data_IF_902007116333
#
_entry.id   IF_902007116333
#
_cell.length_a   1.000
_cell.length_b   1.000
_cell.length_c   1.000
_cell.angle_alpha   90.00
_cell.angle_beta   90.00
_cell.angle_gamma   90.00
#
_symmetry.space_group_name_H-M   'P 1'
#
loop_
_entity.id
_entity.type
_entity.pdbx_description
1 polymer ?
#
# COMPACT_ATOMS: atom_id res chain seq x y z
N UNK A 1 -45.05 27.15 -72.66
CA UNK A 1 -45.41 28.04 -71.71
C UNK A 1 -44.57 28.78 -71.33
N UNK A 2 -45.33 30.31 -71.17
CA UNK A 2 -43.90 31.30 -70.79
C UNK A 2 -43.51 31.19 -69.45
N UNK A 3 -42.60 31.65 -69.45
CA UNK A 3 -42.01 32.08 -67.71
C UNK A 3 -42.86 33.25 -67.34
N UNK A 4 -43.85 33.75 -67.38
CA UNK A 4 -44.22 34.77 -67.22
C UNK A 4 -45.69 34.17 -66.35
N UNK A 5 -45.90 32.99 -67.19
CA UNK A 5 -47.05 32.54 -66.52
C UNK A 5 -47.26 31.47 -65.91
N UNK A 6 -45.68 31.03 -65.41
CA UNK A 6 -45.07 30.25 -64.22
C UNK A 6 -45.25 30.92 -63.22
N UNK A 7 -44.64 31.88 -63.25
CA UNK A 7 -44.53 33.57 -62.38
C UNK A 7 -45.75 33.54 -61.77
N UNK A 8 -46.39 34.01 -62.54
CA UNK A 8 -47.92 34.16 -62.07
C UNK A 8 -48.57 33.46 -61.35
N UNK A 9 -48.56 31.73 -61.63
CA UNK A 9 -49.30 30.84 -60.79
C UNK A 9 -48.93 30.86 -59.50
N UNK A 10 -46.88 30.79 -59.46
CA UNK A 10 -46.49 30.97 -58.35
C UNK A 10 -47.01 32.11 -57.35
N UNK A 11 -46.53 33.32 -57.89
CA UNK A 11 -47.41 34.43 -56.96
C UNK A 11 -49.27 34.19 -56.71
N UNK A 12 -50.18 33.39 -57.39
CA UNK A 12 -51.28 33.86 -57.06
C UNK A 12 -51.52 32.61 -55.92
N UNK A 13 -50.85 31.34 -56.18
CA UNK A 13 -50.70 30.40 -55.18
C UNK A 13 -49.88 30.21 -53.77
N UNK A 14 -48.93 31.18 -53.76
CA UNK A 14 -48.14 31.37 -52.63
C UNK A 14 -47.47 30.55 -52.61
N UNK A 15 -45.87 30.72 -52.13
CA UNK A 15 -44.66 29.87 -52.32
C UNK A 15 -44.92 28.56 -51.31
N UNK A 16 -44.90 27.40 -51.69
CA UNK A 16 -44.98 25.98 -51.24
C UNK A 16 -43.79 25.81 -50.58
N UNK A 17 -43.60 24.97 -50.18
CA UNK A 17 -42.47 24.25 -50.01
C UNK A 17 -42.08 23.20 -51.21
N UNK A 18 -42.78 22.79 -52.10
CA UNK A 18 -42.36 22.04 -53.29
C UNK A 18 -41.97 23.04 -54.13
N UNK A 19 -42.34 24.69 -54.41
CA UNK A 19 -41.75 25.15 -55.19
C UNK A 19 -40.12 25.69 -54.72
N UNK A 20 -39.68 25.23 -53.49
CA UNK A 20 -38.69 25.52 -54.11
C UNK A 20 -37.61 24.51 -53.35
N UNK A 21 -37.06 23.15 -53.77
CA UNK A 21 -36.65 22.14 -53.99
C UNK A 21 -35.39 22.19 -53.77
N UNK A 22 -34.41 22.34 -53.30
CA UNK A 22 -32.90 22.95 -53.09
C UNK A 22 -32.53 24.37 -53.94
N UNK A 23 -32.97 24.63 -52.71
CA UNK A 23 -32.06 25.97 -52.86
C UNK A 23 -30.93 25.92 -52.56
N UNK A 24 -30.01 26.18 -52.93
CA UNK A 24 -27.98 25.52 -52.31
C UNK A 24 -28.04 26.60 -51.24
N UNK A 25 -27.59 26.09 -50.47
CA UNK A 25 -27.04 27.67 -48.88
C UNK A 25 -26.51 28.34 -49.23
N UNK A 26 -25.82 28.80 -50.41
CA UNK A 26 -24.66 29.21 -50.94
C UNK A 26 -25.54 30.70 -51.58
N UNK A 27 -26.77 30.42 -51.27
CA UNK A 27 -27.68 31.65 -52.47
C UNK A 27 -28.71 32.18 -51.07
N UNK A 28 -28.67 31.49 -49.85
CA UNK A 28 -28.93 32.44 -49.09
C UNK A 28 -28.10 33.24 -47.97
N UNK A 29 -27.98 34.82 -48.42
CA UNK A 29 -26.99 35.61 -48.22
C UNK A 29 -27.48 36.32 -47.01
N UNK A 30 -28.54 36.27 -46.84
CA UNK A 30 -29.16 37.19 -45.65
C UNK A 30 -30.70 36.40 -45.03
N UNK A 31 -30.83 36.72 -43.98
CA UNK A 31 -32.07 36.28 -43.08
C UNK A 31 -32.05 35.69 -42.26
N UNK A 32 -32.96 35.33 -41.10
CA UNK A 32 -33.57 34.24 -40.09
C UNK A 32 -34.31 33.36 -40.64
N UNK A 33 -33.98 32.38 -40.03
CA UNK A 33 -34.84 30.86 -40.11
C UNK A 33 -35.72 30.83 -39.25
N UNK A 34 -36.74 30.67 -39.06
CA UNK A 34 -37.66 29.95 -37.62
C UNK A 34 -36.88 28.95 -37.30
N UNK A 35 -36.86 28.64 -35.95
CA UNK A 35 -36.36 27.67 -35.51
C UNK A 35 -36.51 26.48 -36.07
N UNK A 36 -38.62 26.32 -35.96
CA UNK A 36 -38.90 25.00 -36.57
C UNK A 36 -38.38 24.69 -37.68
N UNK A 37 -38.08 25.12 -38.47
CA UNK A 37 -36.90 24.75 -40.21
C UNK A 37 -35.65 24.67 -39.94
N UNK A 38 -34.91 24.93 -39.05
CA UNK A 38 -33.31 23.87 -38.44
C UNK A 38 -33.80 23.26 -37.55
N UNK A 39 -33.64 21.79 -38.18
CA UNK A 39 -33.12 20.76 -37.40
C UNK A 39 -32.52 20.55 -36.51
N UNK A 40 -32.11 20.38 -35.29
CA UNK A 40 -30.87 20.35 -34.53
C UNK A 40 -29.60 19.14 -35.23
N UNK A 41 -29.86 18.11 -36.40
CA UNK A 41 -29.43 17.54 -37.22
C UNK A 41 -28.83 17.97 -38.06
N UNK A 42 -29.13 19.02 -38.44
CA UNK A 42 -28.81 19.65 -39.86
C UNK A 42 -27.92 21.04 -39.24
N UNK A 43 -27.62 21.33 -38.22
CA UNK A 43 -26.57 22.71 -37.69
C UNK A 43 -25.29 21.31 -36.85
N UNK A 44 -24.26 20.65 -37.76
CA UNK A 44 -23.33 20.26 -37.77
C UNK A 44 -22.36 20.80 -37.45
N UNK A 45 -21.79 22.04 -37.80
CA UNK A 45 -20.75 22.88 -37.61
C UNK A 45 -21.18 23.80 -36.18
N UNK A 46 -21.88 23.70 -35.87
CA UNK A 46 -22.41 24.90 -34.31
C UNK A 46 -22.79 23.73 -33.24
N UNK A 47 -23.12 22.55 -33.59
CA UNK A 47 -23.49 21.70 -32.19
C UNK A 47 -22.58 21.48 -31.26
N UNK A 48 -21.08 21.52 -31.33
CA UNK A 48 -20.09 21.45 -30.40
C UNK A 48 -19.92 22.38 -29.49
N UNK A 49 -20.48 23.78 -29.85
CA UNK A 49 -20.38 25.17 -29.31
C UNK A 49 -21.81 25.37 -27.94
N UNK A 50 -22.98 24.91 -28.26
CA UNK A 50 -24.02 24.76 -28.09
C UNK A 50 -24.41 23.44 -26.82
N UNK A 51 -24.46 24.43 -25.57
CA UNK A 51 -24.80 23.30 -24.70
C UNK A 51 -26.15 23.40 -24.04
N UNK A 52 -27.21 22.37 -24.55
CA UNK A 52 -28.43 22.06 -24.12
C UNK A 52 -28.84 22.12 -22.37
N UNK A 53 -28.83 23.07 -21.60
CA UNK A 53 -29.20 22.78 -20.35
C UNK A 53 -30.35 21.83 -20.01
N UNK A 54 -30.36 21.05 -19.13
CA UNK A 54 -31.32 20.45 -18.76
C UNK A 54 -32.03 20.97 -17.22
N UNK A 55 -33.49 20.16 -17.11
CA UNK A 55 -33.33 19.96 -15.54
C UNK A 55 -32.98 19.73 -14.52
N UNK A 56 -33.32 20.33 -13.28
CA UNK A 56 -32.32 19.85 -11.74
C UNK A 56 -32.62 18.80 -11.68
N UNK A 57 -31.42 18.43 -11.73
CA UNK A 57 -30.92 16.50 -11.42
C UNK A 57 -30.57 16.59 -9.33
N UNK A 58 -31.95 15.61 -9.20
CA UNK A 58 -32.46 15.43 -7.99
C UNK A 58 -31.56 13.54 -7.64
N UNK A 59 -31.57 12.82 -8.41
CA UNK A 59 -31.37 11.50 -8.15
C UNK A 59 -30.27 11.48 -9.09
N UNK A 60 -29.81 9.85 -9.24
CA UNK A 60 -28.38 9.26 -10.31
C UNK A 60 -29.40 9.56 -11.54
N UNK A 61 -28.26 9.54 -12.46
CA UNK A 61 -29.06 10.26 -14.15
C UNK A 61 -27.76 9.59 -15.51
N UNK A 62 -27.85 8.93 -16.15
CA UNK A 62 -27.31 9.58 -17.68
C UNK A 62 -27.39 10.90 -17.89
N UNK A 63 -25.89 11.19 -18.43
CA UNK A 63 -25.89 12.27 -18.76
C UNK A 63 -25.49 12.07 -20.46
N UNK A 64 -25.89 12.74 -21.54
CA UNK A 64 -25.73 13.01 -22.78
C UNK A 64 -25.06 14.24 -23.41
N UNK A 65 -24.19 13.64 -23.95
CA UNK A 65 -23.12 14.44 -24.88
C UNK A 65 -23.69 15.98 -25.34
N UNK A 66 -23.24 17.06 -25.59
CA UNK A 66 -24.00 18.03 -25.83
C UNK A 66 -24.59 18.89 -25.03
N UNK A 67 -25.05 18.51 -23.52
CA UNK A 67 -25.72 19.06 -22.45
C UNK A 67 -25.41 19.07 -21.49
N UNK A 68 -25.43 20.00 -20.57
CA UNK A 68 -25.90 20.95 -19.32
C UNK A 68 -26.59 20.12 -18.25
N UNK A 69 -26.04 19.71 -17.28
CA UNK A 69 -26.73 19.23 -16.15
C UNK A 69 -26.36 20.16 -14.55
N UNK A 70 -27.84 21.08 -14.22
CA UNK A 70 -27.69 21.76 -12.61
C UNK A 70 -28.24 20.68 -11.71
N UNK A 71 -27.11 19.96 -10.70
CA UNK A 71 -27.33 18.88 -10.01
C UNK A 71 -27.63 19.13 -8.52
N UNK A 72 -28.30 18.77 -7.85
CA UNK A 72 -29.08 19.07 -6.42
C UNK A 72 -28.80 17.71 -5.70
N UNK A 73 -27.56 18.02 -4.62
CA UNK A 73 -26.95 17.12 -3.89
C UNK A 73 -27.88 16.88 -2.67
N UNK A 74 -28.77 18.32 -2.23
CA UNK A 74 -29.04 17.93 -1.02
C UNK A 74 -29.82 17.17 -0.34
N UNK A 75 -30.46 15.95 -1.17
CA UNK A 75 -31.24 14.88 -0.38
C UNK A 75 -29.75 13.53 -0.44
N UNK A 76 -28.51 13.77 -0.62
CA UNK A 76 -27.61 13.27 -1.11
C UNK A 76 -26.80 13.02 -2.15
N UNK A 77 -25.75 12.40 -2.09
CA UNK A 77 -24.69 11.73 -3.03
C UNK A 77 -25.86 11.84 -4.48
N UNK A 78 -25.22 11.56 -5.38
CA UNK A 78 -25.60 11.28 -7.17
C UNK A 78 -24.31 10.89 -7.93
N UNK A 79 -24.64 9.68 -8.25
CA UNK A 79 -23.82 9.20 -9.71
C UNK A 79 -24.67 10.11 -10.97
N UNK A 80 -23.62 10.29 -11.77
CA UNK A 80 -23.42 10.87 -13.03
C UNK A 80 -22.82 9.84 -14.00
N UNK A 81 -24.10 9.15 -14.59
CA UNK A 81 -23.35 8.04 -15.99
C UNK A 81 -22.70 8.25 -16.99
N UNK A 82 -22.06 9.03 -17.44
CA UNK A 82 -21.61 9.26 -18.78
C UNK A 82 -22.22 8.43 -19.79
N UNK A 83 -22.14 8.66 -21.42
CA UNK A 83 -22.13 7.88 -22.56
C UNK A 83 -21.42 6.99 -22.43
N UNK A 84 -21.49 5.40 -22.62
CA UNK A 84 -21.55 4.14 -23.14
C UNK A 84 -20.01 4.33 -24.54
N UNK A 85 -20.23 5.80 -25.16
CA UNK A 85 -20.09 5.64 -26.67
C UNK A 85 -19.57 7.26 -26.46
N UNK A 86 -18.43 7.55 -27.02
CA UNK A 86 -18.23 9.20 -27.42
C UNK A 86 -17.34 9.13 -28.46
N UNK A 87 -17.35 10.66 -29.13
CA UNK A 87 -16.91 11.17 -30.22
C UNK A 87 -15.81 12.15 -29.77
N UNK A 88 -14.68 12.13 -30.07
CA UNK A 88 -13.71 13.20 -30.03
C UNK A 88 -14.45 14.59 -30.40
N UNK A 89 -14.13 15.60 -29.04
CA UNK A 89 -14.71 16.83 -28.86
C UNK A 89 -16.67 16.82 -28.51
N UNK A 90 -16.98 15.53 -27.54
CA UNK A 90 -18.11 15.59 -27.12
C UNK A 90 -18.28 15.99 -25.26
N UNK A 91 -19.33 16.93 -25.64
CA UNK A 91 -19.04 17.93 -24.31
C UNK A 91 -19.99 17.35 -23.36
N UNK A 92 -19.88 17.82 -21.93
CA UNK A 92 -20.49 17.66 -20.86
C UNK A 92 -20.70 18.65 -19.71
N UNK A 93 -21.58 19.47 -19.46
CA UNK A 93 -20.80 20.17 -17.95
C UNK A 93 -22.10 19.71 -17.25
N UNK A 94 -21.59 19.95 -15.80
CA UNK A 94 -22.34 19.47 -14.77
C UNK A 94 -21.87 21.20 -13.76
N UNK A 95 -23.16 21.04 -12.67
CA UNK A 95 -22.68 22.38 -12.50
C UNK A 95 -23.34 21.95 -10.20
N UNK A 96 -23.06 22.15 -9.37
CA UNK A 96 -23.80 22.44 -7.71
C UNK A 96 -24.24 23.50 -7.91
N UNK A 97 -25.71 23.33 -8.20
CA UNK A 97 -26.61 24.00 -8.36
C UNK A 97 -27.52 24.73 -6.94
N UNK A 98 -27.32 23.48 -5.91
CA UNK A 98 -27.73 23.92 -4.26
C UNK A 98 -26.28 24.17 -3.64
N UNK A 99 -25.08 24.26 -4.30
CA UNK A 99 -23.58 24.97 -3.74
C UNK A 99 -23.66 23.65 -2.40
N UNK A 100 -24.01 22.35 -2.25
CA UNK A 100 -24.22 21.26 -1.64
C UNK A 100 -23.18 19.66 -1.79
N UNK A 101 -22.30 20.37 -3.02
CA UNK A 101 -21.39 19.07 -3.37
C UNK A 101 -20.34 18.34 -2.07
N UNK A 102 -19.65 19.76 -1.30
CA UNK A 102 -19.27 19.55 -0.07
C UNK A 102 -19.64 18.70 1.26
N UNK A 103 -20.92 19.05 1.19
CA UNK A 103 -21.83 17.87 2.27
C UNK A 103 -22.51 16.71 0.98
N UNK A 104 -22.66 16.40 -0.09
CA UNK A 104 -22.89 15.38 -0.64
C UNK A 104 -22.22 15.45 -1.82
N UNK A 105 -21.40 14.85 -2.09
CA UNK A 105 -20.14 14.84 -3.70
C UNK A 105 -21.36 14.03 -4.98
N UNK A 106 -20.45 14.42 -6.07
CA UNK A 106 -21.11 13.84 -7.42
C UNK A 106 -20.04 12.80 -7.11
N UNK A 107 -20.24 11.65 -8.18
CA UNK A 107 -19.22 10.66 -8.78
C UNK A 107 -20.04 10.37 -10.29
N UNK A 108 -18.96 10.64 -11.17
CA UNK A 108 -18.67 10.52 -12.14
C UNK A 108 -18.58 8.89 -12.53
N UNK A 109 -18.93 8.04 -13.30
CA UNK A 109 -19.12 6.97 -13.42
C UNK A 109 -18.98 7.23 -14.89
N UNK A 110 -17.62 6.48 -15.96
CA UNK A 110 -17.64 6.84 -17.12
C UNK A 110 -17.98 6.02 -17.96
N UNK A 111 -18.91 4.75 -17.59
CA UNK A 111 -19.49 3.88 -18.15
C UNK A 111 -18.63 3.05 -19.22
N UNK A 112 -17.44 2.81 -18.91
CA UNK A 112 -16.77 1.47 -19.70
C UNK A 112 -15.29 2.49 -20.35
N UNK A 113 -15.88 3.63 -20.55
CA UNK A 113 -14.94 4.77 -20.99
C UNK A 113 -13.58 5.09 -19.99
N UNK A 114 -12.74 5.92 -20.47
CA UNK A 114 -11.89 6.25 -20.11
C UNK A 114 -12.18 7.51 -19.17
N UNK A 115 -11.57 7.95 -17.74
CA UNK A 115 -11.56 9.10 -17.57
C UNK A 115 -10.33 9.57 -17.08
N UNK A 116 -9.61 10.49 -17.53
CA UNK A 116 -8.30 10.59 -16.76
C UNK A 116 -7.00 9.50 -17.41
N UNK A 117 -7.15 8.94 -18.86
CA UNK A 117 -6.56 7.55 -18.96
C UNK A 117 -7.35 6.48 -17.96
N UNK A 118 -8.30 6.44 -17.22
CA UNK A 118 -8.26 5.17 -16.08
C UNK A 118 -10.18 4.89 -16.06
N UNK A 119 -10.31 4.00 -15.72
CA UNK A 119 -12.15 3.30 -15.30
C UNK A 119 -11.87 3.59 -13.75
N UNK A 120 -11.04 2.99 -13.34
CA UNK A 120 -10.98 3.39 -11.72
C UNK A 120 -9.62 3.96 -10.98
N UNK A 121 -9.94 4.27 -10.16
CA UNK A 121 -11.33 4.70 -9.33
C UNK A 121 -11.67 5.92 -10.24
N UNK A 122 -13.59 6.11 -9.88
CA UNK A 122 -14.71 7.04 -10.06
C UNK A 122 -14.13 8.55 -10.03
N UNK A 123 -14.12 9.36 -10.67
CA UNK A 123 -13.71 10.59 -10.05
C UNK A 123 -15.14 11.22 -9.57
N UNK A 124 -14.91 11.88 -8.06
CA UNK A 124 -15.46 12.70 -7.19
C UNK A 124 -15.25 14.06 -7.39
N UNK A 125 -16.64 15.13 -7.11
CA UNK A 125 -16.32 16.32 -6.97
C UNK A 125 -17.46 16.88 -6.05
N UNK A 126 -16.83 17.35 -5.27
CA UNK A 126 -16.98 17.67 -3.56
C UNK A 126 -16.69 18.86 -3.28
N UNK A 127 -16.41 19.59 -3.65
CA UNK A 127 -16.50 21.27 -3.83
C UNK A 127 -18.07 22.22 -4.03
N UNK A 128 -18.62 22.50 -3.14
CA UNK A 128 -19.31 23.41 -2.73
C UNK A 128 -19.04 24.44 -3.63
N UNK A 129 -20.42 24.74 -5.15
CA UNK A 129 -20.07 25.52 -6.10
C UNK A 129 -19.98 25.17 -7.41
N UNK A 130 -18.70 24.16 -7.25
CA UNK A 130 -18.23 23.49 -8.68
C UNK A 130 -18.71 23.48 -9.73
N UNK A 131 -18.30 24.12 -10.64
CA UNK A 131 -18.45 23.75 -11.98
C UNK A 131 -17.80 23.22 -13.03
N UNK A 132 -17.87 21.84 -13.79
CA UNK A 132 -17.08 21.45 -14.19
C UNK A 132 -17.86 21.25 -15.67
N UNK A 133 -16.94 21.39 -16.86
CA UNK A 133 -16.63 21.05 -18.09
C UNK A 133 -15.65 19.84 -18.14
N UNK A 134 -16.56 18.39 -18.81
CA UNK A 134 -15.76 17.33 -19.19
C UNK A 134 -15.86 17.16 -20.71
N UNK A 135 -14.80 17.19 -21.41
CA UNK A 135 -14.95 16.70 -23.21
C UNK A 135 -14.01 15.67 -23.07
N UNK A 136 -14.86 14.70 -24.33
CA UNK A 136 -14.08 13.07 -24.95
C UNK A 136 -13.10 14.04 -25.52
N UNK A 137 -11.68 13.02 -25.18
CA UNK A 137 -10.60 13.48 -26.64
C UNK A 137 -10.35 12.24 -27.01
N UNK A 138 -10.33 11.09 -26.57
CA UNK A 138 -10.02 10.19 -27.52
C UNK A 138 -10.23 8.76 -26.42
N UNK A 139 -9.65 7.45 -26.80
CA UNK A 139 -10.09 5.98 -26.55
C UNK A 139 -8.82 6.10 -25.56
N UNK A 140 -7.68 6.37 -25.24
CA UNK A 140 -6.61 6.63 -24.40
C UNK A 140 -7.30 7.49 -22.76
N UNK A 141 -7.38 8.82 -23.23
CA UNK A 141 -7.27 9.56 -22.08
C UNK A 141 -9.01 9.55 -21.87
N UNK A 142 -9.91 9.41 -23.05
CA UNK A 142 -11.68 9.11 -22.26
C UNK A 142 -11.91 11.01 -22.34
N UNK A 143 -12.59 11.38 -21.53
CA UNK A 143 -13.11 12.21 -20.76
C UNK A 143 -12.33 13.14 -19.65
N UNK A 144 -12.20 14.19 -20.28
CA UNK A 144 -10.97 15.19 -19.84
C UNK A 144 -11.62 16.07 -19.04
N UNK A 145 -11.69 16.73 -17.43
CA UNK A 145 -12.10 18.11 -17.34
C UNK A 145 -11.25 19.19 -17.93
N UNK A 146 -11.83 20.30 -18.87
CA UNK A 146 -11.60 21.10 -19.64
C UNK A 146 -11.75 22.48 -19.02
N UNK A 147 -12.78 22.75 -17.98
CA UNK A 147 -12.81 23.65 -17.11
C UNK A 147 -13.25 23.07 -16.02
N UNK A 148 -12.02 23.08 -14.70
CA UNK A 148 -11.95 22.98 -13.57
C UNK A 148 -10.77 23.56 -13.29
N UNK A 149 -11.20 24.61 -11.96
CA UNK A 149 -9.48 25.21 -11.25
C UNK A 149 -9.28 24.08 -10.75
N UNK A 150 -8.91 22.55 -10.64
CA UNK A 150 -8.29 21.99 -9.98
C UNK A 150 -8.27 20.83 -11.08
N UNK A 151 -6.82 21.13 -11.81
CA UNK A 151 -6.51 20.06 -12.85
C UNK A 151 -5.67 19.28 -12.54
N UNK A 152 -5.37 18.72 -11.23
CA UNK A 152 -4.82 17.70 -10.72
C UNK A 152 -5.91 16.99 -10.70
N UNK A 153 -5.00 15.60 -10.66
CA UNK A 153 -5.93 14.26 -10.66
C UNK A 153 -7.14 13.83 -9.52
N UNK A 154 -8.62 14.17 -9.85
CA UNK A 154 -10.00 14.24 -9.30
C UNK A 154 -9.48 12.90 -8.53
N UNK A 155 -9.57 11.87 -8.68
CA UNK A 155 -9.44 10.69 -7.62
C UNK A 155 -7.72 10.60 -7.45
N UNK A 156 -7.19 10.55 -6.41
CA UNK A 156 -5.71 10.11 -6.18
C UNK A 156 -5.68 8.75 -6.65
N UNK A 157 -4.85 7.73 -7.31
CA UNK A 157 -4.75 6.80 -7.49
C UNK A 157 -3.91 6.35 -6.43
N UNK A 158 -4.69 4.88 -6.05
CA UNK A 158 -3.65 4.26 -5.19
C UNK A 158 -2.69 3.47 -5.60
N UNK A 159 -0.98 3.73 -4.86
CA UNK A 159 0.19 2.83 -5.63
C UNK A 159 0.24 1.99 -5.19
N UNK A 160 1.08 1.05 -5.62
CA UNK A 160 1.66 -0.09 -4.74
C UNK A 160 3.09 0.40 -4.15
N UNK A 161 3.09 -0.36 -3.51
CA UNK A 161 4.61 0.28 -1.97
C UNK A 161 5.26 -0.94 -1.71
N UNK A 162 6.19 -1.45 -1.80
CA UNK A 162 6.74 -2.85 -1.36
C UNK A 162 7.32 -2.26 -0.20
N UNK A 163 7.50 -3.03 1.04
CA UNK A 163 7.38 -2.93 2.23
C UNK A 163 8.74 -4.02 2.78
N UNK A 164 9.58 -3.92 3.60
CA UNK A 164 10.39 -4.26 4.72
C UNK A 164 10.22 -4.02 5.51
N UNK A 165 9.48 -4.55 7.31
CA UNK A 165 9.14 -4.43 8.40
C UNK A 165 9.90 -5.13 9.51
N UNK A 166 11.16 -5.16 9.71
CA UNK A 166 12.01 -5.64 10.92
C UNK A 166 12.07 -4.98 12.05
N UNK A 167 11.71 -5.83 12.93
CA UNK A 167 11.35 -5.68 14.34
C UNK A 167 12.70 -5.62 15.32
N UNK A 168 12.36 -5.08 16.09
CA UNK A 168 13.67 -5.43 17.34
C UNK A 168 14.24 -6.55 17.99
N UNK A 169 15.57 -6.91 17.61
CA UNK A 169 15.93 -7.82 18.52
C UNK A 169 15.56 -8.36 20.06
N UNK A 170 16.00 -9.64 20.36
CA UNK A 170 15.62 -9.75 21.78
C UNK A 170 16.93 -9.84 22.70
N UNK A 171 17.06 -9.12 23.74
CA UNK A 171 18.28 -9.14 24.79
C UNK A 171 18.50 -10.52 25.22
N UNK A 172 20.00 -10.77 25.05
CA UNK A 172 20.51 -11.79 25.34
C UNK A 172 20.65 -12.54 26.91
N UNK A 173 20.35 -13.47 27.63
CA UNK A 173 20.64 -13.78 28.93
C UNK A 173 22.39 -13.78 29.69
N UNK A 174 22.41 -13.21 30.59
CA UNK A 174 23.81 -13.07 31.35
C UNK A 174 23.58 -14.45 32.26
N UNK A 175 25.21 -15.12 32.56
CA UNK A 175 25.60 -15.92 33.47
C UNK A 175 24.94 -17.13 32.39
N UNK A 176 26.33 -17.95 31.84
CA UNK A 176 25.45 -18.88 30.77
C UNK A 176 24.05 -19.02 30.25
N UNK A 177 24.31 -17.83 29.56
CA UNK A 177 22.30 -17.58 29.15
C UNK A 177 22.30 -18.09 27.69
N UNK A 178 21.33 -18.16 27.35
CA UNK A 178 20.87 -18.09 25.71
C UNK A 178 21.10 -16.75 24.87
N UNK A 179 21.54 -17.03 23.61
CA UNK A 179 21.00 -15.48 22.87
C UNK A 179 20.22 -15.11 22.63
N UNK A 180 19.79 -13.90 22.25
CA UNK A 180 18.20 -12.96 21.94
C UNK A 180 18.46 -13.64 20.36
N UNK A 181 16.75 -13.99 20.34
CA UNK A 181 16.49 -13.98 19.50
C UNK A 181 16.43 -12.16 18.06
N UNK A 182 16.23 -12.84 17.12
CA UNK A 182 16.12 -12.12 15.88
C UNK A 182 14.43 -11.52 16.15
N UNK A 183 14.52 -9.99 15.75
CA UNK A 183 13.33 -9.47 15.56
C UNK A 183 12.23 -10.50 13.96
N UNK A 184 11.45 -10.15 14.40
CA UNK A 184 10.35 -10.51 12.91
C UNK A 184 10.84 -10.29 11.55
N UNK A 185 11.15 -10.50 10.64
CA UNK A 185 11.22 -9.98 9.00
C UNK A 185 9.68 -10.50 8.16
N UNK A 186 8.86 -9.08 7.69
CA UNK A 186 8.19 -9.68 7.34
C UNK A 186 8.57 -8.23 5.95
N UNK A 187 8.02 -9.09 4.29
CA UNK A 187 8.99 -8.18 3.58
C UNK A 187 7.53 -8.51 2.29
N UNK A 188 7.41 -7.33 1.33
CA UNK A 188 6.68 -7.23 -0.09
C UNK A 188 7.85 -7.71 -0.96
N UNK A 189 8.92 -7.66 -0.74
CA UNK A 189 10.36 -7.92 -2.04
C UNK A 189 11.36 -8.96 -1.65
N UNK A 190 10.82 -10.12 -1.94
CA UNK A 190 11.65 -11.11 -1.37
C UNK A 190 11.15 -12.30 -0.92
N UNK A 191 11.78 -12.89 0.14
CA UNK A 191 11.41 -14.04 1.37
C UNK A 191 11.61 -13.45 2.45
N UNK A 192 9.94 -13.68 2.72
CA UNK A 192 9.93 -13.59 4.47
C UNK A 192 10.58 -14.34 5.40
N UNK A 193 10.53 -13.82 7.00
CA UNK A 193 11.57 -14.81 7.46
C UNK A 193 10.59 -15.80 7.98
N UNK A 194 11.57 -17.03 8.63
CA UNK A 194 10.63 -18.10 8.90
C UNK A 194 10.46 -18.68 7.91
N UNK A 195 10.86 -18.95 6.82
CA UNK A 195 10.64 -19.60 5.64
C UNK A 195 9.32 -19.09 4.54
N UNK A 196 8.59 -18.07 5.05
CA UNK A 196 7.55 -17.66 4.66
C UNK A 196 8.11 -16.95 3.10
N UNK A 197 7.04 -17.21 2.35
CA UNK A 197 7.14 -16.23 0.79
C UNK A 197 7.30 -14.90 1.06
N UNK A 198 7.15 -13.78 -0.24
CA UNK A 198 7.20 -12.58 -0.05
C UNK A 198 5.30 -12.43 -0.11
N UNK A 199 5.12 -11.51 0.82
CA UNK A 199 3.85 -10.38 0.75
C UNK A 199 3.14 -9.94 -0.18
N UNK A 200 1.47 -10.26 -0.37
CA UNK A 200 1.60 -8.81 -1.24
C UNK A 200 1.92 -7.43 -0.88
N UNK A 201 2.84 -6.36 -1.84
CA UNK A 201 2.69 -5.14 -1.92
C UNK A 201 1.34 -4.40 -1.26
N UNK A 202 1.90 -3.34 -0.36
CA UNK A 202 0.77 -2.52 0.21
C UNK A 202 0.28 -1.45 -0.82
N UNK A 203 -1.24 -1.41 -1.05
CA UNK A 203 -1.89 -0.28 -1.75
C UNK A 203 -2.42 0.54 -1.45
N UNK A 204 -1.17 1.63 -0.99
CA UNK A 204 -1.24 3.22 -0.50
C UNK A 204 -2.01 4.40 -1.41
N UNK A 205 -3.01 5.00 -0.48
CA UNK A 205 -4.02 5.94 -1.10
C UNK A 205 -3.57 7.37 -0.69
N UNK A 206 -3.09 7.74 -1.35
CA UNK A 206 -3.15 9.15 -1.45
C UNK A 206 -4.22 10.19 -0.47
N UNK A 207 -3.15 11.17 0.37
CA UNK A 207 -3.73 11.76 1.63
C UNK A 207 -4.18 10.76 3.33
N UNK A 208 -4.36 9.58 2.69
CA UNK A 208 -4.37 8.90 4.29
C UNK A 208 -3.18 8.67 4.97
N UNK A 209 -3.05 8.71 6.08
CA UNK A 209 -2.11 8.85 7.32
C UNK A 209 -1.66 7.30 7.65
N UNK A 210 -0.73 7.21 7.23
CA UNK A 210 0.17 6.00 7.78
C UNK A 210 0.89 5.91 8.79
N UNK A 211 0.88 5.21 9.64
CA UNK A 211 1.68 5.22 10.82
C UNK A 211 2.67 4.16 11.16
N UNK A 212 4.21 4.43 11.51
CA UNK A 212 4.95 3.33 11.13
C UNK A 212 5.77 3.80 12.91
N UNK A 213 6.11 2.59 13.48
CA UNK A 213 6.58 2.18 14.22
C UNK A 213 7.57 1.33 14.39
N UNK A 214 8.78 1.53 14.93
CA UNK A 214 10.04 1.05 15.29
C UNK A 214 10.05 0.27 16.63
N UNK A 215 10.28 -1.18 16.54
CA UNK A 215 10.45 -1.42 18.18
C UNK A 215 11.62 -1.32 18.18
N UNK A 216 11.99 -1.47 19.77
CA UNK A 216 13.50 -1.30 19.89
C UNK A 216 14.19 -2.54 20.62
N UNK A 217 15.64 -2.81 20.18
CA UNK A 217 16.11 -3.59 20.44
C UNK A 217 15.60 -4.06 21.87
N UNK A 218 15.92 -5.76 22.57
CA UNK A 218 15.96 -5.60 24.06
C UNK A 218 17.11 -5.44 24.57
N UNK A 219 16.61 -5.43 26.17
CA UNK A 219 18.11 -5.12 26.80
C UNK A 219 17.86 -6.50 27.74
N UNK A 220 19.73 -6.51 27.87
CA UNK A 220 20.60 -7.52 28.16
C UNK A 220 19.94 -7.94 29.60
N UNK A 221 20.25 -8.97 30.19
CA UNK A 221 20.57 -9.19 31.15
C UNK A 221 22.30 -9.48 32.01
N UNK A 222 22.35 -9.13 32.75
CA UNK A 222 23.55 -8.41 33.53
C UNK A 222 23.76 -9.99 34.89
N UNK A 223 23.13 -10.39 35.22
CA UNK A 223 23.14 -11.34 35.59
C UNK A 223 21.96 -12.81 35.61
N UNK A 224 22.32 -13.58 36.65
CA UNK A 224 21.50 -14.85 36.57
C UNK A 224 19.90 -14.67 37.18
N UNK A 225 19.97 -13.29 37.36
CA UNK A 225 18.53 -13.23 38.45
C UNK A 225 17.30 -11.90 37.92
N UNK A 226 18.03 -11.17 36.81
CA UNK A 226 17.46 -10.11 35.95
C UNK A 226 17.00 -11.03 34.55
N UNK A 227 15.87 -11.75 34.13
CA UNK A 227 15.84 -11.53 33.07
C UNK A 227 16.06 -10.53 32.19
N UNK A 228 16.16 -10.29 31.13
CA UNK A 228 16.76 -9.87 29.47
C UNK A 228 15.03 -9.65 29.01
N UNK A 229 15.23 -8.85 28.43
CA UNK A 229 14.01 -8.09 27.66
C UNK A 229 13.19 -8.50 26.25
N UNK A 230 12.31 -9.23 25.73
CA UNK A 230 12.00 -8.84 24.57
C UNK A 230 12.13 -7.91 23.80
N UNK A 231 12.27 -7.98 22.38
CA UNK A 231 12.49 -6.71 21.41
C UNK A 231 11.12 -5.83 20.99
N UNK A 232 11.05 -5.25 20.76
CA UNK A 232 9.86 -4.09 20.49
C UNK A 232 9.11 -4.33 19.32
N UNK A 233 7.67 -4.52 19.27
CA UNK A 233 7.05 -4.68 17.73
C UNK A 233 7.35 -3.65 16.68
N UNK A 234 7.92 -3.93 15.09
CA UNK A 234 7.55 -3.01 14.75
C UNK A 234 6.20 -3.21 13.67
N UNK A 235 5.93 -1.70 13.15
CA UNK A 235 4.61 -2.03 12.50
C UNK A 235 4.33 -0.82 11.54
N UNK A 236 3.41 -1.29 10.39
CA UNK A 236 2.66 -0.17 9.35
C UNK A 236 1.26 -0.63 9.41
N UNK A 237 0.63 0.81 10.01
CA UNK A 237 -0.80 0.76 10.21
C UNK A 237 -1.33 1.77 9.36
N UNK A 238 -2.42 1.74 9.20
CA UNK A 238 -3.16 2.60 8.09
C UNK A 238 -5.14 2.34 7.77
N UNK A 239 -5.70 3.21 7.39
CA UNK A 239 -7.50 2.86 7.59
C UNK A 239 -7.92 2.29 6.23
N UNK A 240 -6.65 1.81 5.46
CA UNK A 240 -7.24 1.68 4.16
C UNK A 240 -6.18 0.27 3.91
N UNK A 241 -5.23 -0.37 4.56
CA UNK A 241 -4.14 -1.24 4.46
C UNK A 241 -4.72 -2.28 5.76
N UNK A 242 -4.21 -3.93 5.78
CA UNK A 242 -4.32 -4.53 6.74
C UNK A 242 -2.88 -4.51 7.37
N UNK A 243 -2.97 -3.94 8.64
CA UNK A 243 -2.14 -4.02 9.34
C UNK A 243 -0.38 -4.85 8.90
N UNK A 244 0.55 -4.07 9.04
CA UNK A 244 1.57 -5.21 8.96
C UNK A 244 2.69 -4.57 10.79
N UNK A 245 2.77 -6.14 11.01
CA UNK A 245 3.09 -6.31 12.34
C UNK A 245 4.21 -7.43 12.47
N UNK A 246 5.35 -6.79 12.67
CA UNK A 246 6.63 -7.82 12.88
C UNK A 246 7.03 -7.83 14.01
N UNK A 247 6.92 -9.22 14.98
CA UNK A 247 6.87 -9.33 16.38
C UNK A 247 8.45 -9.29 17.14
N UNK A 248 8.93 -8.44 18.00
CA UNK A 248 9.73 -8.59 18.33
C UNK A 248 10.75 -9.52 18.54
N UNK A 249 11.60 -9.92 18.62
CA UNK A 249 12.67 -10.97 18.64
C UNK A 249 12.46 -11.32 20.25
N UNK A 250 12.87 -12.66 20.51
CA UNK A 250 12.45 -13.44 21.75
C UNK A 250 13.68 -13.18 22.49
N UNK A 251 13.71 -12.89 24.11
CA UNK A 251 15.12 -12.57 24.66
C UNK A 251 15.51 -14.07 25.40
N UNK A 252 16.77 -14.27 25.19
CA UNK A 252 17.47 -15.52 25.36
C UNK A 252 17.21 -15.90 26.77
N UNK A 253 17.36 -17.24 27.34
CA UNK A 253 17.32 -17.37 28.84
C UNK A 253 18.39 -16.98 29.48
N UNK A 254 17.92 -16.83 30.70
CA UNK A 254 18.97 -16.59 31.87
C UNK A 254 19.05 -18.15 32.89
N UNK A 255 20.10 -18.14 33.42
CA UNK A 255 19.87 -19.54 34.08
C UNK A 255 19.00 -19.78 35.41
N UNK A 256 18.61 -18.66 35.60
CA UNK A 256 17.44 -19.45 36.61
C UNK A 256 16.20 -19.51 35.77
N UNK A 257 16.06 -18.91 34.83
CA UNK A 257 14.70 -19.30 34.22
C UNK A 257 14.67 -20.50 33.10
N UNK A 258 15.64 -20.84 32.85
CA UNK A 258 16.05 -22.30 31.88
C UNK A 258 15.48 -21.84 30.45
N UNK A 259 14.43 -21.25 29.81
CA UNK A 259 13.84 -21.49 28.52
C UNK A 259 13.91 -19.88 28.06
N UNK A 260 14.33 -19.97 26.65
CA UNK A 260 14.37 -19.19 25.56
C UNK A 260 12.19 -18.65 25.84
N UNK A 261 12.63 -17.48 25.13
CA UNK A 261 11.15 -16.77 25.32
C UNK A 261 10.72 -16.94 23.51
N UNK A 262 9.64 -16.57 23.02
CA UNK A 262 9.01 -17.23 21.89
C UNK A 262 9.35 -15.75 21.51
N UNK A 263 9.35 -15.47 20.05
CA UNK A 263 9.23 -14.01 19.36
C UNK A 263 9.52 -14.05 18.20
N UNK A 264 9.82 -12.86 17.35
CA UNK A 264 9.49 -12.80 15.81
C UNK A 264 10.68 -14.18 15.59
N UNK A 265 12.02 -13.93 15.88
CA UNK A 265 12.67 -15.53 16.13
C UNK A 265 12.59 -15.77 17.45
N UNK A 266 13.02 -16.80 18.29
CA UNK A 266 12.83 -17.34 19.36
C UNK A 266 14.41 -17.13 20.32
N UNK A 267 14.21 -16.82 21.25
CA UNK A 267 15.50 -16.66 22.24
C UNK A 267 16.58 -17.53 22.36
N UNK A 268 17.60 -18.05 22.66
CA UNK A 268 18.36 -19.44 22.67
C UNK A 268 17.86 -19.80 24.42
N UNK A 269 17.91 -21.20 24.51
CA UNK A 269 18.08 -21.86 25.85
C UNK A 269 19.33 -21.33 26.32
N UNK A 270 19.25 -21.87 28.35
CA UNK A 270 20.30 -21.51 28.76
C UNK A 270 21.21 -22.68 29.02
N UNK A 271 22.64 -22.69 29.37
CA UNK A 271 23.12 -23.86 29.78
C UNK A 271 22.71 -25.40 30.83
N UNK A 272 21.66 -24.53 31.33
CA UNK A 272 20.69 -26.50 32.18
C UNK A 272 20.04 -27.22 31.64
N UNK A 273 20.35 -28.33 32.22
CA UNK A 273 19.84 -29.50 31.57
C UNK A 273 18.07 -29.34 31.31
N UNK A 274 18.20 -30.09 29.96
CA UNK A 274 16.78 -30.02 29.42
C UNK A 274 16.16 -28.37 29.06
N UNK A 275 17.05 -27.33 29.19
CA UNK A 275 16.36 -26.03 28.64
C UNK A 275 15.82 -26.41 27.44
N UNK A 276 14.79 -25.47 26.98
CA UNK A 276 14.14 -25.47 25.47
C UNK A 276 14.48 -23.77 24.86
N UNK A 277 15.10 -23.91 23.53
CA UNK A 277 14.89 -22.40 22.49
C UNK A 277 13.20 -22.15 22.70
N UNK A 278 13.09 -20.95 22.72
CA UNK A 278 12.07 -20.30 22.86
C UNK A 278 11.36 -20.45 21.19
N UNK A 279 10.23 -20.36 20.30
CA UNK A 279 9.61 -20.54 19.39
C UNK A 279 9.84 -19.01 18.34
N UNK A 280 9.72 -19.58 17.45
CA UNK A 280 9.65 -18.37 16.43
C UNK A 280 7.76 -18.42 15.96
N UNK A 281 7.88 -16.82 15.76
CA UNK A 281 6.47 -16.64 14.71
C UNK A 281 6.31 -17.29 13.17
N UNK A 282 5.39 -17.35 12.96
CA UNK A 282 5.48 -18.33 11.50
C UNK A 282 5.77 -17.41 10.58
N UNK A 283 6.35 -17.60 9.55
CA UNK A 283 6.82 -16.71 8.58
C UNK A 283 7.34 -15.17 8.76
N UNK A 284 7.89 -15.33 10.11
CA UNK A 284 8.35 -14.27 10.56
C UNK A 284 10.25 -14.58 11.05
N UNK A 285 10.17 -15.45 12.19
CA UNK A 285 11.58 -16.64 12.37
C UNK A 285 11.16 -17.67 12.87
N UNK A 286 12.44 -18.14 12.95
CA UNK A 286 12.59 -19.79 12.99
C UNK A 286 13.13 -19.40 14.72
N UNK A 287 13.06 -20.38 14.98
CA UNK A 287 13.18 -20.90 16.93
C UNK A 287 14.47 -21.02 17.04
N UNK A 288 14.75 -20.69 18.42
CA UNK A 288 16.36 -20.36 19.27
C UNK A 288 16.81 -22.11 19.29
N UNK A 289 18.29 -22.11 19.49
CA UNK A 289 18.49 -23.58 19.46
C UNK A 289 18.43 -23.91 21.66
N UNK A 290 18.07 -25.41 21.40
CA UNK A 290 18.06 -26.02 22.81
C UNK A 290 19.59 -25.64 23.58
N UNK A 291 19.33 -26.27 25.21
CA UNK A 291 20.59 -27.06 25.60
C UNK A 291 20.54 -28.65 25.05
N UNK A 292 21.54 -28.85 24.72
CA UNK A 292 22.14 -29.83 24.10
C UNK A 292 22.42 -30.93 25.37
N UNK A 293 21.74 -32.21 25.13
CA UNK A 293 21.50 -33.33 26.53
C UNK A 293 22.72 -33.35 26.82
N UNK A 294 23.46 -33.30 26.79
CA UNK A 294 24.85 -33.74 27.99
C UNK A 294 26.18 -32.93 28.52
N UNK A 295 25.89 -31.43 28.36
CA UNK A 295 27.00 -30.51 28.84
C UNK A 295 26.77 -29.22 29.43
N UNK A 296 26.81 -29.53 30.75
CA UNK A 296 27.12 -28.42 31.44
C UNK A 296 27.95 -27.26 31.17
N UNK A 297 27.66 -26.65 30.17
CA UNK A 297 28.59 -25.03 29.68
C UNK A 297 28.08 -24.35 28.45
N UNK A 298 27.55 -24.97 27.51
CA UNK A 298 26.84 -24.12 26.51
C UNK A 298 25.68 -23.59 25.62
N UNK A 299 25.49 -22.89 25.98
CA UNK A 299 23.80 -22.35 25.41
C UNK A 299 23.93 -22.52 24.42
N UNK A 300 22.09 -22.68 24.15
CA UNK A 300 21.63 -22.32 23.09
C UNK A 300 21.90 -20.91 21.85
N UNK A 301 21.84 -20.95 20.87
CA UNK A 301 22.03 -19.74 20.31
C UNK A 301 20.29 -18.95 19.68
N UNK A 302 20.25 -18.14 19.76
CA UNK A 302 18.66 -17.38 19.43
C UNK A 302 18.68 -17.78 17.78
N UNK A 303 17.14 -18.17 17.85
CA UNK A 303 16.94 -18.52 16.17
C UNK A 303 16.88 -16.87 15.18
N UNK A 304 17.18 -16.73 13.69
CA UNK A 304 17.40 -15.93 13.30
C UNK A 304 16.11 -15.76 11.92
N UNK A 305 16.04 -15.12 11.11
CA UNK A 305 14.50 -14.99 10.29
C UNK A 305 14.87 -15.90 8.98
N UNK A 306 16.29 -16.03 9.00
CA UNK A 306 16.45 -17.55 7.63
C UNK A 306 16.62 -19.01 8.18
N UNK A 307 17.36 -19.04 9.64
CA UNK A 307 17.08 -20.35 9.91
C UNK A 307 17.38 -20.37 11.63
N UNK A 308 16.58 -21.37 12.30
CA UNK A 308 16.55 -21.33 13.36
C UNK A 308 18.43 -21.63 14.48
N UNK A 309 18.15 -20.86 15.31
CA UNK A 309 19.40 -21.08 16.10
C UNK A 309 20.13 -22.30 16.59
N UNK A 310 21.01 -22.76 16.76
CA UNK A 310 22.14 -23.79 16.94
C UNK A 310 21.49 -24.43 18.57
N UNK A 311 21.25 -25.54 18.61
CA UNK A 311 21.83 -25.92 20.50
C UNK A 311 23.01 -26.00 20.52
N UNK A 312 23.08 -25.92 21.94
CA UNK A 312 24.60 -25.80 22.98
C UNK A 312 25.19 -26.93 23.04
N UNK A 313 25.56 -27.58 21.78
CA UNK A 313 26.00 -29.30 21.89
C UNK A 313 27.93 -28.97 21.94
N UNK A 314 27.88 -29.95 23.30
CA UNK A 314 29.28 -30.45 23.11
C UNK A 314 30.58 -29.68 23.42
N UNK A 315 30.89 -30.44 24.28
CA UNK A 315 32.80 -30.43 25.21
C UNK A 315 33.91 -30.39 24.13
N UNK A 316 33.57 -30.81 23.23
CA UNK A 316 34.79 -31.30 22.99
C UNK A 316 34.69 -30.90 20.91
N UNK A 317 35.36 -29.66 20.70
CA UNK A 317 36.07 -29.01 19.58
C UNK A 317 35.18 -28.81 18.14
N UNK A 318 34.85 -29.30 17.62
CA UNK A 318 33.22 -29.11 16.78
C UNK A 318 32.51 -29.43 16.99
N UNK A 319 31.54 -29.22 18.12
CA UNK A 319 30.15 -29.41 18.29
C UNK A 319 29.24 -28.06 17.68
N UNK A 320 28.33 -27.92 17.37
CA UNK A 320 27.67 -26.53 17.32
C UNK A 320 27.46 -25.35 19.27
N UNK A 321 28.11 -24.41 18.95
CA UNK A 321 28.39 -23.91 20.40
C UNK A 321 27.25 -22.97 20.28
N UNK A 322 25.96 -23.49 19.99
CA UNK A 322 25.36 -22.22 20.39
C UNK A 322 25.29 -21.07 19.39
N UNK A 323 25.16 -21.40 17.87
CA UNK A 323 24.79 -20.13 16.73
C UNK A 323 24.18 -19.64 16.79
N UNK A 324 24.01 -18.20 16.83
CA UNK A 324 23.45 -17.65 16.33
C UNK A 324 22.49 -18.26 14.93
N UNK A 325 21.18 -18.21 14.35
CA UNK A 325 20.43 -18.33 13.59
C UNK A 325 20.77 -17.55 12.40
N UNK A 326 20.91 -17.83 11.00
CA UNK A 326 21.16 -16.72 9.99
C UNK A 326 19.86 -15.73 9.97
N UNK A 327 20.10 -14.43 9.41
CA UNK A 327 19.57 -13.57 9.15
C UNK A 327 18.78 -14.22 7.51
N UNK A 328 18.06 -12.82 6.52
CA UNK A 328 17.49 -12.51 5.73
C UNK A 328 18.48 -11.54 4.93
N UNK A 329 19.16 -11.65 3.46
CA UNK A 329 19.38 -10.45 3.02
C UNK A 329 17.82 -10.21 1.99
N UNK A 330 18.22 -8.50 1.83
CA UNK A 330 16.93 -7.89 1.21
C UNK A 330 17.88 -7.11 0.28
N UNK A 331 17.31 -6.52 -0.73
CA UNK A 331 17.99 -5.57 -1.79
C UNK A 331 16.38 -3.97 -1.62
N UNK A 332 15.69 -4.01 -0.72
CA UNK A 332 14.61 -3.13 -1.14
C UNK A 332 14.91 -1.88 -0.88
N UNK A 333 16.45 -1.61 -0.01
CA UNK A 333 16.82 -0.33 -0.07
C UNK A 333 17.56 -0.38 -1.69
N UNK A 334 18.37 -0.82 -2.55
CA UNK A 334 18.52 -0.38 -3.81
C UNK A 334 20.14 -1.58 -3.51
N UNK A 335 20.42 -1.80 -2.83
CA UNK A 335 21.64 -2.59 -2.39
C UNK A 335 21.51 -3.99 -1.46
N UNK A 336 22.04 -5.49 -1.56
CA UNK A 336 21.48 -6.12 -1.07
C UNK A 336 22.59 -5.95 0.66
N UNK A 337 21.88 -6.27 1.64
CA UNK A 337 22.10 -6.28 2.84
C UNK A 337 21.40 -7.52 3.86
N UNK A 338 21.85 -7.95 4.44
CA UNK A 338 21.35 -8.94 5.80
C UNK A 338 21.10 -8.23 6.92
N UNK A 339 19.65 -8.76 7.36
CA UNK A 339 18.74 -7.93 8.37
C UNK A 339 18.14 -9.96 9.07
N UNK A 340 18.08 -9.19 10.76
CA UNK A 340 17.43 -10.38 11.67
C UNK A 340 18.07 -11.45 11.76
N UNK A 341 19.11 -11.55 12.13
CA UNK A 341 20.58 -12.56 12.38
C UNK A 341 20.03 -12.88 13.42
N UNK A 342 19.90 -14.12 14.60
CA UNK A 342 20.09 -14.52 15.93
C UNK A 342 21.35 -14.05 16.93
N UNK A 343 21.34 -13.90 17.64
CA UNK A 343 22.25 -14.02 19.01
C UNK A 343 23.32 -15.51 18.89
N UNK A 344 24.73 -15.42 19.55
CA UNK A 344 25.03 -16.53 20.01
C UNK A 344 25.15 -16.49 21.46
N UNK A 345 25.12 -17.88 21.63
CA UNK A 345 24.85 -18.76 22.60
C UNK A 345 26.04 -18.62 23.65
N UNK A 346 26.41 -18.27 24.79
CA UNK A 346 27.75 -18.60 25.65
C UNK A 346 27.88 -20.27 25.80
N UNK A 347 29.68 -20.22 25.72
CA UNK A 347 30.18 -21.18 26.15
C UNK A 347 31.35 -21.15 26.56
N UNK A 348 31.93 -22.46 27.05
CA UNK A 348 33.13 -22.26 28.45
C UNK A 348 34.05 -22.33 27.44
N UNK A 349 34.62 -22.22 26.46
CA UNK A 349 36.27 -22.00 25.86
C UNK A 349 35.98 -21.40 24.40
N UNK A 350 34.83 -21.12 24.20
CA UNK A 350 34.02 -19.89 22.95
C UNK A 350 32.72 -20.20 23.04
N UNK A 351 32.06 -18.46 23.01
CA UNK A 351 30.45 -18.45 22.68
C UNK A 351 29.81 -18.86 20.83
N UNK A 352 28.77 -18.93 20.53
CA UNK A 352 28.30 -18.60 19.81
C UNK A 352 28.81 -17.42 18.89
N UNK A 353 29.02 -17.85 17.51
CA UNK A 353 29.19 -17.37 16.34
C UNK A 353 27.92 -16.32 15.99
N UNK A 354 27.75 -15.39 15.60
CA UNK A 354 26.47 -14.86 14.46
C UNK A 354 26.51 -14.26 13.54
N UNK A 355 26.11 -13.98 12.24
CA UNK A 355 25.98 -13.57 11.56
C UNK A 355 24.84 -12.15 11.01
N UNK A 356 24.53 -11.90 10.14
CA UNK A 356 23.27 -10.48 9.55
C UNK A 356 22.60 -9.75 10.67
N UNK A 357 24.01 -9.35 11.92
CA UNK A 357 23.70 -8.06 12.61
C UNK A 357 22.94 -8.69 13.69
N UNK A 358 23.59 -10.48 14.37
CA UNK A 358 23.33 -10.96 15.30
C UNK A 358 24.60 -10.49 16.38
N UNK A 359 24.35 -10.70 17.70
CA UNK A 359 25.56 -10.46 18.64
C UNK A 359 26.23 -12.06 18.66
N UNK A 360 27.58 -12.01 18.82
CA UNK A 360 28.65 -13.01 19.19
C UNK A 360 27.99 -13.58 20.58
N UNK A 361 28.06 -14.78 21.20
CA UNK A 361 28.25 -14.76 22.37
C UNK A 361 29.64 -14.95 22.84
N UNK A 362 29.94 -15.08 24.46
CA UNK A 362 31.17 -14.94 24.98
C UNK A 362 31.66 -16.18 25.58
N UNK A 363 32.95 -16.47 26.22
CA UNK A 363 33.30 -17.15 27.04
C UNK A 363 32.95 -17.12 28.19
N UNK A 364 33.18 -18.32 29.20
CA UNK A 364 32.54 -17.93 30.24
C UNK A 364 32.90 -17.22 31.30
N UNK A 365 33.59 -16.20 31.12
CA UNK A 365 33.85 -15.13 31.89
C UNK A 365 34.16 -13.80 30.67
N UNK A 366 33.80 -13.83 29.45
CA UNK A 366 33.63 -12.57 29.17
C UNK A 366 31.83 -12.19 28.92
N UNK A 367 31.72 -11.54 27.88
CA UNK A 367 31.07 -9.76 27.83
C UNK A 367 30.26 -10.34 26.16
N UNK A 368 29.12 -10.76 26.28
CA UNK A 368 28.63 -11.46 25.12
C UNK A 368 28.54 -9.68 23.80
N UNK A 369 28.40 -9.78 22.66
CA UNK A 369 28.24 -8.61 21.76
C UNK A 369 27.03 -8.18 21.88
N UNK A 370 26.42 -7.03 21.84
CA UNK A 370 25.20 -6.26 21.03
C UNK A 370 24.83 -6.94 19.82
N UNK A 371 23.66 -7.16 19.61
CA UNK A 371 23.13 -6.85 18.12
C UNK A 371 23.40 -5.87 17.19
N UNK A 372 23.96 -5.80 16.18
CA UNK A 372 24.59 -4.19 14.81
C UNK A 372 22.94 -3.34 15.09
N UNK A 373 22.91 -2.20 15.66
CA UNK A 373 22.00 -1.15 15.66
C UNK A 373 21.14 -1.56 14.59
N UNK A 374 19.61 -1.12 13.82
CA UNK A 374 18.94 -1.27 12.63
C UNK A 374 19.13 -2.50 11.96
N UNK A 375 19.95 -2.77 12.56
CA UNK A 375 19.54 -4.71 11.23
C UNK A 375 18.37 -5.75 12.13
N UNK A 376 18.08 -5.37 13.54
CA UNK A 376 16.88 -6.54 14.11
C UNK A 376 17.65 -7.45 14.50
N UNK A 377 18.81 -7.73 14.73
CA UNK A 377 19.67 -9.28 14.89
C UNK A 377 19.21 -8.92 17.41
N UNK A 378 19.91 -10.14 17.28
CA UNK A 378 19.52 -10.61 19.00
C UNK A 378 20.86 -10.64 19.21
N UNK A 379 20.78 -9.84 20.51
CA UNK A 379 21.97 -9.81 21.56
C UNK A 379 23.10 -11.22 22.01
N UNK A 380 24.18 -11.28 21.64
CA UNK A 380 24.78 -12.38 22.02
C UNK A 380 24.68 -12.90 23.97
N UNK A 381 24.82 -13.40 24.15
CA UNK A 381 24.95 -14.17 25.57
C UNK A 381 26.09 -14.12 26.37
N UNK A 382 25.87 -13.46 27.37
CA UNK A 382 27.20 -13.62 28.48
C UNK A 382 27.74 -14.11 29.22
N UNK A 383 28.80 -14.42 29.87
CA UNK A 383 29.46 -15.39 30.53
C UNK A 383 29.13 -15.55 31.88
N UNK A 384 29.90 -16.33 32.64
CA UNK A 384 29.73 -16.22 34.34
C UNK A 384 29.79 -14.61 35.20
N UNK A 385 28.49 -14.50 35.77
CA UNK A 385 28.12 -13.37 36.07
C UNK A 385 28.04 -11.73 35.06
N UNK A 386 28.52 -12.15 34.19
CA UNK A 386 28.54 -10.72 33.30
C UNK A 386 27.70 -10.82 32.07
N UNK A 387 27.13 -9.59 31.94
CA UNK A 387 26.21 -9.65 30.44
C UNK A 387 26.34 -10.22 29.10
#
# INVERSE_FOLDING_TARGET
MSKARDLADIIAGGFTDADIPNLPASKITSGTFADARIAASNVSQHASSYIEWQSVQTANFTAVAGRGYPINTTGGAITVTFPASASTGDTIKLTDYARKFATNSITINPNSLNFQSRTTPQPEYNTSGQSITCTYMDATQGWIPTVDDDVSWETNPSYDCDFLVVAGGGGAGGDRGGGGGAGGFRTSAGTSGGGGSAESSLSLTPGTVYTITVGNGGGGSGNSSIAASNGGNSSITGSDITDIVSTGGGRGAIRAENDGSDGGSGGGASNDNSATGGSGTTNQGFGGGDNGSNDAGVSGGGGGAGSAGKDGNGFSGSGSRGQGGDGVASSITGSSSDFAGGGGGSGTSAGGTAAAGGGAGSTSNGTGTNGTANTGGGAGAGGNGVP
#
